data_IF_539400070735
#
_entry.id   IF_539400070735
#
_cell.length_a   1.000
_cell.length_b   1.000
_cell.length_c   1.000
_cell.angle_alpha   90.00
_cell.angle_beta   90.00
_cell.angle_gamma   90.00
#
_symmetry.space_group_name_H-M   'P 1'
#
loop_
_entity.id
_entity.type
_entity.pdbx_description
1 polymer ?
#
# COMPACT_ATOMS: atom_id res chain seq x y z
N UNK A 1 -14.08 15.17 -11.72
CA UNK A 1 -13.69 14.63 -12.80
C UNK A 1 -11.95 15.40 -12.82
N UNK A 2 -11.87 16.29 -13.44
CA UNK A 2 -10.40 16.62 -13.85
C UNK A 2 -9.41 16.34 -13.18
N UNK A 3 -9.81 17.14 -11.76
CA UNK A 3 -8.41 17.11 -10.97
C UNK A 3 -7.67 15.42 -10.35
N UNK A 4 -8.85 14.68 -10.92
CA UNK A 4 -8.21 13.19 -10.43
C UNK A 4 -7.35 12.49 -11.69
N UNK A 5 -7.99 13.44 -12.76
CA UNK A 5 -7.24 12.69 -14.20
C UNK A 5 -6.05 13.20 -14.07
N UNK A 6 -5.42 14.70 -13.63
CA UNK A 6 -4.45 15.31 -13.48
C UNK A 6 -3.54 14.63 -12.16
N UNK A 7 -3.95 14.20 -11.23
CA UNK A 7 -3.27 13.32 -10.00
C UNK A 7 -2.74 11.97 -10.52
N UNK A 8 -3.68 11.09 -11.82
CA UNK A 8 -3.47 9.92 -12.63
C UNK A 8 -2.47 10.32 -13.42
N UNK A 9 -2.40 10.96 -14.57
CA UNK A 9 -1.51 11.59 -15.31
C UNK A 9 -0.14 11.40 -14.90
N UNK A 10 -0.05 11.83 -13.20
CA UNK A 10 1.45 11.88 -12.53
C UNK A 10 1.81 11.29 -12.48
N UNK A 11 1.17 9.64 -12.41
CA UNK A 11 1.96 8.52 -12.22
C UNK A 11 2.42 7.60 -13.18
N UNK A 12 3.64 7.56 -13.77
CA UNK A 12 4.25 6.75 -15.49
C UNK A 12 4.23 5.45 -14.74
N UNK A 13 4.03 4.61 -13.85
CA UNK A 13 3.70 3.35 -13.97
C UNK A 13 2.60 3.04 -13.94
N UNK A 14 0.98 3.99 -13.73
CA UNK A 14 -0.03 3.59 -14.29
C UNK A 14 -0.31 3.33 -15.35
N UNK A 15 0.09 4.82 -16.23
CA UNK A 15 0.38 5.13 -17.34
C UNK A 15 0.94 4.00 -18.20
N UNK A 16 2.36 3.20 -18.09
CA UNK A 16 2.80 2.55 -18.81
C UNK A 16 1.89 0.62 -18.25
N UNK A 17 1.35 1.13 -17.10
CA UNK A 17 0.04 -0.43 -16.78
C UNK A 17 -0.49 -0.40 -18.04
N UNK A 18 -1.25 1.16 -18.13
CA UNK A 18 -2.74 0.81 -19.18
C UNK A 18 -2.15 0.65 -20.95
N UNK A 19 -0.95 1.30 -21.25
CA UNK A 19 -0.41 0.57 -22.14
C UNK A 19 -0.48 -0.58 -22.26
N UNK A 20 1.16 -1.25 -21.24
CA UNK A 20 0.80 -2.44 -21.61
C UNK A 20 -0.86 -3.41 -21.68
N UNK A 21 -1.88 -3.04 -20.91
CA UNK A 21 -2.93 -3.44 -20.29
C UNK A 21 -3.81 -3.22 -21.83
N UNK A 22 -4.12 -1.69 -22.57
CA UNK A 22 -4.73 -1.25 -23.56
C UNK A 22 -3.81 -2.68 -24.60
N UNK A 23 -2.92 -2.58 -24.79
CA UNK A 23 -2.19 -3.12 -26.31
C UNK A 23 -2.60 -4.46 -27.21
N UNK A 24 -3.83 -5.28 -26.27
CA UNK A 24 -4.21 -6.08 -26.86
C UNK A 24 -5.21 -6.07 -27.79
N UNK A 25 -5.96 -4.96 -26.78
CA UNK A 25 -7.24 -4.41 -28.22
C UNK A 25 -6.75 -3.84 -29.60
N UNK A 26 -5.49 -3.83 -29.23
CA UNK A 26 -4.76 -3.07 -31.46
C UNK A 26 -5.10 -4.60 -31.99
N UNK A 27 -4.98 -5.75 -31.59
CA UNK A 27 -5.31 -6.84 -32.54
C UNK A 27 -6.73 -7.16 -32.77
N UNK A 28 -7.81 -6.32 -32.39
CA UNK A 28 -8.87 -7.22 -32.70
C UNK A 28 -9.86 -6.01 -33.53
N UNK A 29 -9.43 -4.92 -33.74
CA UNK A 29 -9.86 -3.71 -34.80
C UNK A 29 -10.65 -4.50 -35.96
N UNK A 30 -10.22 -5.83 -36.46
CA UNK A 30 -11.36 -6.33 -37.99
C UNK A 30 -12.38 -6.65 -37.46
N UNK A 31 -13.05 -6.40 -36.22
CA UNK A 31 -14.59 -6.80 -36.00
C UNK A 31 -15.28 -5.46 -35.57
N UNK A 32 -16.38 -4.88 -36.37
CA UNK A 32 -17.27 -3.88 -36.69
C UNK A 32 -18.16 -3.82 -35.55
N UNK A 33 -17.19 -3.87 -34.07
CA UNK A 33 -18.58 -3.21 -33.40
C UNK A 33 -18.42 -2.69 -32.07
N UNK A 34 -18.68 -0.85 -31.43
CA UNK A 34 -18.56 0.10 -31.15
C UNK A 34 -18.29 0.20 -29.49
N UNK A 35 -17.03 -1.02 -29.11
CA UNK A 35 -16.92 -1.27 -27.69
C UNK A 35 -16.05 -0.20 -26.87
N UNK A 36 -16.34 1.14 -26.56
CA UNK A 36 -15.85 2.01 -26.38
C UNK A 36 -15.36 1.35 -24.66
N UNK A 37 -14.00 0.84 -24.53
CA UNK A 37 -12.98 0.05 -23.34
C UNK A 37 -13.03 1.57 -22.43
N UNK A 38 -12.82 0.78 -21.28
CA UNK A 38 -12.53 2.35 -19.98
C UNK A 38 -11.00 2.40 -20.27
N UNK A 39 -10.44 1.39 -20.05
CA UNK A 39 -8.73 1.39 -20.19
C UNK A 39 -8.48 2.46 -21.34
N UNK A 40 -8.92 2.29 -22.57
CA UNK A 40 -8.96 2.28 -23.66
C UNK A 40 -8.70 4.38 -23.55
N UNK A 41 -10.22 4.91 -22.99
CA UNK A 41 -10.62 5.83 -23.29
C UNK A 41 -9.88 7.01 -22.52
N UNK A 42 -9.69 6.01 -20.78
CA UNK A 42 -8.75 6.43 -20.05
C UNK A 42 -7.37 6.40 -20.29
N UNK A 43 -6.84 6.23 -20.93
CA UNK A 43 -4.88 5.81 -21.58
C UNK A 43 -4.90 7.68 -22.28
N UNK A 44 -5.88 7.44 -23.24
CA UNK A 44 -5.96 8.67 -24.19
C UNK A 44 -5.85 10.10 -23.71
N UNK A 45 -6.72 9.89 -22.34
CA UNK A 45 -7.21 11.40 -21.81
C UNK A 45 -5.55 11.80 -20.98
N UNK A 46 -4.95 10.17 -20.32
CA UNK A 46 -4.08 10.12 -19.19
C UNK A 46 -2.41 10.31 -20.16
N UNK A 47 -2.24 10.28 -21.74
CA UNK A 47 -1.37 10.42 -22.41
C UNK A 47 -1.20 11.64 -22.61
N UNK A 48 -2.48 12.31 -23.18
CA UNK A 48 -2.82 13.69 -23.70
C UNK A 48 -1.90 14.53 -22.29
N UNK A 49 -2.65 14.31 -21.02
CA UNK A 49 -2.30 15.13 -20.18
C UNK A 49 -0.74 14.70 -19.05
N UNK A 50 -0.05 13.84 -19.83
CA UNK A 50 1.18 13.79 -19.64
C UNK A 50 2.58 13.61 -20.54
N UNK A 51 1.99 14.29 -21.60
CA UNK A 51 2.87 15.05 -22.61
C UNK A 51 3.31 16.36 -22.41
N UNK A 52 4.48 17.12 -23.32
CA UNK A 52 4.70 18.68 -23.09
C UNK A 52 4.50 19.23 -23.87
N UNK A 53 4.87 17.93 -25.20
CA UNK A 53 4.29 18.55 -26.88
C UNK A 53 2.85 19.32 -26.82
N UNK A 54 2.70 20.24 -26.22
CA UNK A 54 1.11 21.17 -26.20
C UNK A 54 1.36 22.51 -25.84
N UNK A 55 0.39 22.72 -26.70
CA UNK A 55 -0.16 24.63 -26.93
C UNK A 55 -0.27 24.99 -25.64
N UNK A 56 0.21 26.44 -25.41
CA UNK A 56 -0.55 27.00 -23.88
C UNK A 56 -1.91 27.34 -23.51
N UNK A 57 -2.67 27.18 -24.53
CA UNK A 57 -3.99 26.98 -24.57
C UNK A 57 -4.76 25.95 -24.96
N UNK A 58 -4.18 24.96 -25.00
CA UNK A 58 -4.97 23.65 -25.63
C UNK A 58 -6.14 23.06 -24.51
N UNK A 59 -6.91 23.08 -24.02
CA UNK A 59 -8.38 22.30 -23.25
C UNK A 59 -8.46 21.12 -23.44
N UNK A 60 -8.56 20.38 -23.21
CA UNK A 60 -8.84 18.49 -23.55
C UNK A 60 -10.02 18.95 -22.80
N UNK A 61 -11.81 17.94 -23.94
CA UNK A 61 -12.83 17.48 -23.00
C UNK A 61 -12.17 16.12 -22.74
N UNK A 62 -12.92 15.83 -21.43
CA UNK A 62 -13.07 14.19 -20.88
C UNK A 62 -14.29 13.85 -20.52
N UNK A 63 -15.52 14.71 -21.35
CA UNK A 63 -16.63 14.08 -21.32
C UNK A 63 -16.88 12.44 -21.81
N UNK A 64 -15.84 12.46 -22.60
CA UNK A 64 -15.95 10.94 -23.09
C UNK A 64 -15.76 9.78 -22.85
N UNK A 65 -15.32 10.28 -21.44
CA UNK A 65 -14.90 9.33 -19.94
C UNK A 65 -16.32 9.10 -19.22
N UNK A 66 -16.77 9.96 -19.12
CA UNK A 66 -18.28 10.23 -18.25
C UNK A 66 -19.34 9.71 -19.28
N UNK A 67 -19.35 9.59 -20.64
CA UNK A 67 -20.28 8.38 -21.42
C UNK A 67 -19.78 7.28 -20.91
N UNK A 68 -18.52 6.71 -21.06
CA UNK A 68 -18.25 5.23 -20.82
C UNK A 68 -18.22 4.96 -19.13
N UNK A 69 -18.78 5.60 -18.78
CA UNK A 69 -18.03 5.49 -17.37
C UNK A 69 -19.81 5.17 -16.81
N UNK A 70 -20.65 5.71 -17.16
CA UNK A 70 -22.49 5.56 -17.42
C UNK A 70 -22.66 4.21 -17.43
N UNK A 71 -22.06 3.88 -18.79
CA UNK A 71 -22.15 2.26 -19.53
C UNK A 71 -21.27 1.14 -18.32
N UNK A 72 -20.83 1.84 -17.66
CA UNK A 72 -20.27 1.03 -16.76
C UNK A 72 -20.80 1.09 -15.34
N UNK A 73 -21.93 1.44 -15.47
CA UNK A 73 -23.48 1.42 -14.04
C UNK A 73 -22.65 2.66 -13.23
N UNK A 74 -21.51 3.71 -13.54
CA UNK A 74 -21.78 4.50 -12.54
C UNK A 74 -22.84 5.87 -13.19
N UNK A 75 -23.77 5.71 -12.67
CA UNK A 75 -25.30 6.17 -12.80
C UNK A 75 -25.02 7.64 -12.48
N UNK A 76 -24.31 8.78 -12.38
CA UNK A 76 -24.58 9.83 -11.70
C UNK A 76 -25.15 11.32 -12.83
N UNK A 77 -25.83 11.97 -11.78
CA UNK A 77 -26.85 12.91 -12.64
C UNK A 77 -25.36 14.02 -13.03
N UNK A 78 -25.62 14.60 -14.78
CA UNK A 78 -24.79 15.02 -15.12
C UNK A 78 -24.44 16.67 -14.84
N UNK A 79 -24.84 16.93 -13.51
CA UNK A 79 -24.70 18.42 -12.82
C UNK A 79 -24.52 18.56 -11.32
N UNK A 80 -24.37 17.51 -10.84
CA UNK A 80 -24.10 16.72 -9.23
C UNK A 80 -22.64 16.51 -8.83
N UNK A 81 -21.84 17.78 -7.41
CA UNK A 81 -20.82 17.42 -7.05
C UNK A 81 -20.34 15.48 -6.69
N UNK A 82 -19.35 15.43 -7.23
CA UNK A 82 -18.93 13.29 -6.71
C UNK A 82 -17.46 13.64 -6.32
N UNK A 83 -17.37 13.02 -5.30
CA UNK A 83 -16.45 12.86 -4.74
C UNK A 83 -14.69 12.14 -5.40
N UNK A 84 -14.03 12.74 -5.46
CA UNK A 84 -13.20 12.25 -6.57
C UNK A 84 -12.32 11.02 -5.49
N UNK A 85 -12.47 10.82 -4.24
CA UNK A 85 -12.26 9.58 -4.10
C UNK A 85 -12.92 8.07 -4.30
N UNK A 86 -14.34 8.54 -4.27
CA UNK A 86 -15.62 7.06 -4.79
C UNK A 86 -14.95 7.13 -6.63
N UNK A 87 -15.15 8.48 -7.38
CA UNK A 87 -14.25 7.97 -8.84
C UNK A 87 -12.87 7.44 -8.94
N UNK A 88 -11.97 7.44 -7.94
CA UNK A 88 -10.81 6.31 -8.11
C UNK A 88 -11.13 5.39 -7.94
N UNK A 89 -12.05 4.69 -7.08
CA UNK A 89 -12.52 3.54 -7.05
C UNK A 89 -13.27 2.91 -7.82
N UNK A 90 -14.41 3.75 -8.29
CA UNK A 90 -15.23 3.35 -9.54
C UNK A 90 -13.86 3.20 -10.71
N UNK A 91 -13.28 3.76 -11.02
CA UNK A 91 -12.20 3.39 -12.24
C UNK A 91 -11.13 2.47 -11.77
N UNK A 92 -10.75 1.93 -10.48
CA UNK A 92 -9.67 0.69 -10.20
C UNK A 92 -11.25 -0.32 -10.17
N UNK A 93 -11.64 -0.14 -9.68
CA UNK A 93 -12.64 -1.51 -9.93
C UNK A 93 -12.91 -1.77 -11.02
N UNK A 94 -13.21 -0.93 -11.91
CA UNK A 94 -14.36 -1.00 -13.35
C UNK A 94 -12.93 -1.34 -14.67
N UNK A 95 -11.43 -1.04 -13.90
CA UNK A 95 -10.65 -1.67 -14.41
C UNK A 95 -10.25 -3.63 -14.51
N UNK A 96 -10.82 -3.64 -12.97
CA UNK A 96 -10.32 -4.51 -12.68
C UNK A 96 -11.31 -5.85 -12.98
N UNK A 97 -12.65 -5.02 -13.65
CA UNK A 97 -13.62 -5.44 -14.19
C UNK A 97 -13.19 -5.83 -15.75
N UNK A 98 -12.54 -5.47 -16.54
CA UNK A 98 -12.54 -5.11 -17.67
C UNK A 98 -11.26 -6.08 -17.93
N UNK A 99 -10.16 -6.39 -16.86
CA UNK A 99 -9.54 -7.63 -16.66
C UNK A 99 -9.94 -8.82 -16.68
N UNK A 100 -10.88 -8.90 -15.95
CA UNK A 100 -11.58 -10.09 -14.68
C UNK A 100 -11.75 -11.15 -16.54
N UNK A 101 -12.65 -9.75 -17.19
CA UNK A 101 -13.58 -10.45 -18.03
C UNK A 101 -12.92 -10.93 -19.54
N UNK A 102 -11.88 -11.00 -19.48
CA UNK A 102 -10.39 -11.39 -20.52
C UNK A 102 -10.38 -12.60 -20.14
N UNK A 103 -10.55 -13.72 -21.38
CA UNK A 103 -10.99 -15.28 -20.99
C UNK A 103 -9.26 -15.69 -20.50
N UNK A 104 -9.39 -16.19 -19.38
CA UNK A 104 -8.31 -16.66 -18.80
C UNK A 104 -7.19 -17.84 -19.21
N UNK A 105 -7.71 -18.46 -20.70
CA UNK A 105 -7.36 -19.49 -21.35
C UNK A 105 -7.57 -18.80 -22.75
N UNK A 106 -6.20 -18.96 -23.51
CA UNK A 106 -6.44 -18.72 -25.10
C UNK A 106 -7.56 -19.97 -25.67
N UNK A 107 -8.48 -19.59 -26.86
CA UNK A 107 -9.27 -19.83 -27.20
C UNK A 107 -8.89 -20.59 -28.26
N UNK A 108 -8.98 -22.54 -28.15
CA UNK A 108 -8.07 -23.48 -29.15
C UNK A 108 -8.44 -23.55 -30.61
N UNK A 109 -9.06 -22.22 -31.07
CA UNK A 109 -9.10 -22.15 -32.83
C UNK A 109 -8.56 -20.60 -32.65
N UNK A 110 -8.00 -20.22 -31.68
CA UNK A 110 -7.34 -18.76 -31.96
C UNK A 110 -6.10 -19.04 -33.13
N UNK A 111 -5.80 -19.31 -33.95
CA UNK A 111 -4.91 -19.93 -34.87
C UNK A 111 -3.80 -18.59 -35.20
N UNK A 112 -4.12 -17.36 -35.58
CA UNK A 112 -3.08 -16.44 -35.69
C UNK A 112 -2.63 -16.26 -34.34
N UNK A 113 -2.56 -16.80 -33.36
CA UNK A 113 -1.79 -16.52 -32.06
C UNK A 113 -0.48 -18.02 -32.02
N UNK A 114 -0.89 -18.82 -33.28
CA UNK A 114 0.18 -19.92 -33.52
C UNK A 114 0.93 -19.67 -34.98
N UNK A 115 0.45 -18.75 -35.69
CA UNK A 115 1.40 -18.39 -37.12
C UNK A 115 2.17 -17.52 -36.76
N UNK A 116 3.79 -18.02 -36.36
CA UNK A 116 5.11 -17.56 -36.41
C UNK A 116 5.75 -17.49 -37.83
N UNK A 117 6.79 -17.19 -38.29
CA UNK A 117 6.59 -17.31 -39.68
C UNK A 117 7.35 -18.16 -39.64
N UNK A 118 7.37 -18.79 -40.93
CA UNK A 118 8.24 -20.48 -41.04
C UNK A 118 9.48 -20.64 -41.13
N UNK A 119 10.27 -20.94 -39.79
CA UNK A 119 11.76 -21.88 -39.99
C UNK A 119 11.36 -23.13 -41.00
N UNK A 120 11.70 -22.90 -42.11
CA UNK A 120 11.57 -24.12 -43.05
C UNK A 120 12.72 -24.92 -42.46
N UNK A 121 12.38 -26.19 -42.12
CA UNK A 121 12.69 -27.21 -41.79
C UNK A 121 12.11 -28.63 -41.96
N UNK A 122 12.05 -29.64 -42.69
CA UNK A 122 12.05 -30.81 -43.08
C UNK A 122 12.01 -31.55 -42.19
N UNK A 123 11.51 -31.71 -40.53
CA UNK A 123 10.95 -32.85 -39.84
C UNK A 123 10.04 -33.16 -39.17
N UNK A 124 9.45 -33.63 -39.54
CA UNK A 124 7.66 -33.72 -38.42
C UNK A 124 7.98 -34.58 -37.63
N UNK A 125 8.44 -34.02 -35.89
CA UNK A 125 9.13 -34.44 -34.76
C UNK A 125 8.01 -33.93 -33.84
N UNK A 126 7.38 -35.36 -33.14
CA UNK A 126 6.76 -35.46 -32.05
C UNK A 126 7.21 -35.11 -30.83
N UNK A 127 7.45 -33.54 -30.38
CA UNK A 127 8.22 -32.81 -29.47
C UNK A 127 7.42 -32.76 -27.77
N UNK A 128 7.14 -33.85 -27.54
CA UNK A 128 6.16 -33.90 -26.40
C UNK A 128 6.82 -33.36 -24.79
N UNK A 129 7.89 -32.76 -25.02
CA UNK A 129 8.71 -31.97 -24.01
C UNK A 129 9.21 -30.57 -24.26
N UNK A 130 8.64 -29.78 -25.75
CA UNK A 130 9.22 -28.35 -25.56
C UNK A 130 8.29 -27.36 -24.57
N UNK A 131 8.37 -26.68 -24.24
CA UNK A 131 8.03 -25.81 -23.29
C UNK A 131 6.86 -24.93 -24.24
N UNK A 132 5.59 -24.71 -23.69
CA UNK A 132 5.05 -23.75 -24.55
C UNK A 132 5.55 -22.61 -24.59
N UNK A 133 5.09 -21.91 -26.01
CA UNK A 133 5.77 -20.12 -25.78
C UNK A 133 4.87 -19.58 -25.05
N UNK A 134 5.63 -18.68 -24.34
CA UNK A 134 5.46 -17.55 -23.30
C UNK A 134 4.62 -17.30 -23.52
N UNK A 135 3.01 -17.24 -23.60
CA UNK A 135 1.56 -16.18 -23.89
C UNK A 135 2.14 -15.39 -22.84
N UNK A 136 1.57 -13.81 -23.54
CA UNK A 136 1.71 -12.85 -22.19
C UNK A 136 0.97 -12.66 -21.36
N UNK A 137 1.27 -12.83 -19.97
CA UNK A 137 0.32 -13.09 -19.03
C UNK A 137 -0.55 -11.29 -18.86
N UNK A 138 -0.74 -10.66 -19.63
CA UNK A 138 -1.04 -9.40 -19.40
C UNK A 138 -1.79 -9.38 -17.94
N UNK A 139 -2.93 -10.35 -18.05
CA UNK A 139 -4.49 -10.56 -17.22
C UNK A 139 -3.47 -11.06 -15.65
N UNK A 140 -2.41 -11.53 -15.43
CA UNK A 140 -2.02 -11.85 -14.51
C UNK A 140 -1.59 -10.26 -13.92
N UNK A 141 -1.14 -9.73 -14.34
CA UNK A 141 -0.51 -7.85 -14.18
C UNK A 141 -1.81 -7.19 -13.73
N UNK A 142 -1.95 -6.91 -11.82
CA UNK A 142 -2.39 -6.16 -11.15
C UNK A 142 -2.33 -4.42 -11.43
N UNK A 143 -2.87 -3.81 -11.65
CA UNK A 143 -3.04 -2.20 -11.73
C UNK A 143 -2.31 -1.82 -10.68
N UNK A 144 -0.94 -1.36 -10.70
CA UNK A 144 -0.49 -0.41 -10.17
C UNK A 144 -0.16 0.09 -8.74
N UNK A 145 -1.83 0.40 -8.19
CA UNK A 145 -2.27 0.71 -6.94
C UNK A 145 -2.81 -0.43 -6.35
N UNK A 146 -3.11 -1.45 -6.73
CA UNK A 146 -3.22 -2.85 -6.10
C UNK A 146 -2.24 -3.41 -5.11
N UNK A 147 -2.79 -3.09 -3.65
CA UNK A 147 -1.92 -3.41 -2.73
C UNK A 147 -2.42 -4.18 -1.92
N UNK A 148 -1.71 -4.92 -0.45
CA UNK A 148 -2.84 -6.08 0.31
C UNK A 148 -2.42 -5.35 2.12
N UNK A 149 -3.17 -5.18 2.81
CA UNK A 149 -3.50 -4.85 4.27
C UNK A 149 -3.02 -6.70 4.91
N UNK A 150 -2.86 -6.79 6.10
CA UNK A 150 -3.00 -7.92 6.88
C UNK A 150 -3.55 -7.59 7.73
N UNK A 151 -4.70 -8.23 8.40
CA UNK A 151 -5.46 -8.28 9.60
C UNK A 151 -5.10 -9.12 10.15
N UNK A 152 -4.69 -8.94 11.54
CA UNK A 152 -3.86 -9.88 12.82
C UNK A 152 -5.03 -9.51 14.22
N UNK A 153 -5.91 -10.76 14.05
CA UNK A 153 -6.89 -10.47 15.47
C UNK A 153 -6.11 -11.77 16.89
N UNK A 154 -6.34 -11.32 18.26
CA UNK A 154 -6.08 -12.23 19.08
C UNK A 154 -6.64 -11.79 20.44
N UNK A 155 -7.81 -13.16 20.57
CA UNK A 155 -8.31 -13.16 21.86
C UNK A 155 -8.02 -12.42 22.93
N UNK A 156 -8.27 -11.64 23.48
CA UNK A 156 -7.85 -11.23 25.03
C UNK A 156 -8.06 -12.60 26.30
N UNK A 157 -9.31 -13.08 26.53
CA UNK A 157 -9.10 -14.25 27.10
C UNK A 157 -8.86 -15.76 26.81
N UNK A 158 -8.68 -16.11 25.78
CA UNK A 158 -7.66 -17.80 25.78
C UNK A 158 -6.37 -17.23 24.59
N UNK A 159 -5.79 -15.93 24.55
CA UNK A 159 -4.61 -16.15 24.19
C UNK A 159 -4.45 -16.39 22.65
N UNK A 160 -5.46 -17.13 21.92
CA UNK A 160 -5.52 -17.73 20.77
C UNK A 160 -5.27 -16.27 19.87
N UNK A 161 -4.64 -16.94 18.54
CA UNK A 161 -4.47 -16.21 17.39
C UNK A 161 -5.33 -16.74 16.67
N UNK A 162 -6.27 -15.58 15.98
CA UNK A 162 -6.90 -15.84 14.74
C UNK A 162 -5.44 -16.19 13.19
N UNK A 163 -6.44 -16.76 12.55
CA UNK A 163 -5.38 -16.96 11.05
C UNK A 163 -5.15 -15.74 10.34
N UNK A 164 -3.58 -15.40 9.78
CA UNK A 164 -3.98 -13.84 9.45
C UNK A 164 -4.62 -13.52 8.35
N UNK A 165 -5.81 -12.84 8.14
CA UNK A 165 -6.31 -12.10 6.81
C UNK A 165 -5.67 -11.22 5.65
N UNK A 166 -5.66 -11.75 4.86
CA UNK A 166 -4.84 -10.83 3.68
C UNK A 166 -6.06 -9.76 2.79
N UNK A 167 -6.75 -9.33 2.94
CA UNK A 167 -7.02 -7.78 2.06
C UNK A 167 -6.84 -6.93 1.26
N UNK A 168 -7.55 -7.09 0.34
CA UNK A 168 -6.68 -5.91 -0.93
C UNK A 168 -7.13 -4.61 -0.86
N UNK A 169 -6.58 -3.50 -1.45
CA UNK A 169 -6.24 -1.96 -1.62
C UNK A 169 -5.87 -1.40 -2.44
N UNK A 170 -6.74 -0.54 -2.92
CA UNK A 170 -6.23 0.28 -4.09
C UNK A 170 -5.90 1.75 -3.62
N UNK A 171 -6.04 2.03 -2.18
CA UNK A 171 -5.95 3.18 -1.77
C UNK A 171 -5.99 3.08 -0.14
N UNK A 172 -5.18 4.00 0.67
CA UNK A 172 -5.35 3.68 2.41
C UNK A 172 -5.62 5.12 2.68
N UNK A 173 -7.66 4.83 3.06
CA UNK A 173 -8.16 5.50 3.84
C UNK A 173 -7.77 5.93 5.18
N UNK A 174 -7.15 7.07 5.44
CA UNK A 174 -6.54 7.43 6.53
C UNK A 174 -7.34 8.34 7.70
N UNK A 175 -7.97 8.00 8.68
CA UNK A 175 -8.50 9.05 9.70
C UNK A 175 -7.83 9.68 10.12
N UNK A 176 -8.14 11.23 10.14
CA UNK A 176 -7.31 11.93 10.50
C UNK A 176 -7.22 12.18 12.38
N UNK A 177 -6.33 11.78 13.14
CA UNK A 177 -6.83 11.79 14.38
C UNK A 177 -7.18 13.55 14.97
N UNK A 178 -7.51 13.06 16.19
CA UNK A 178 -7.93 14.80 17.13
C UNK A 178 -6.15 15.35 17.12
N UNK A 179 -6.73 16.44 16.53
CA UNK A 179 -5.20 17.60 16.94
C UNK A 179 -5.41 17.67 17.92
N UNK A 180 -3.93 17.62 18.60
CA UNK A 180 -2.91 17.36 20.17
C UNK A 180 -2.59 19.60 19.77
N UNK A 181 -3.04 19.87 20.62
CA UNK A 181 -2.79 21.75 20.74
C UNK A 181 -1.09 21.66 21.17
N UNK A 182 -0.53 22.90 20.23
CA UNK A 182 0.93 22.70 19.56
C UNK A 182 1.44 21.85 19.18
N UNK A 183 0.88 20.90 18.62
CA UNK A 183 1.60 19.78 17.46
C UNK A 183 1.01 20.28 16.56
N UNK A 184 1.77 19.57 15.23
CA UNK A 184 1.37 19.74 14.22
C UNK A 184 1.24 18.09 13.53
N UNK A 185 -0.49 17.68 13.13
CA UNK A 185 -0.75 16.78 12.51
C UNK A 185 -0.07 16.16 11.24
N UNK A 186 0.69 15.17 11.38
CA UNK A 186 1.63 14.55 10.09
C UNK A 186 1.08 13.42 9.21
N UNK A 187 1.32 13.15 8.22
CA UNK A 187 1.13 11.82 7.29
C UNK A 187 1.52 11.04 8.02
N UNK A 188 2.59 10.89 8.79
CA UNK A 188 3.62 9.38 9.54
C UNK A 188 2.04 9.15 10.48
N UNK A 189 1.67 10.45 11.90
CA UNK A 189 0.69 10.46 12.98
C UNK A 189 -0.59 9.21 12.18
N UNK A 190 -1.20 10.12 10.78
CA UNK A 190 -2.32 9.30 10.61
C UNK A 190 -1.94 7.80 9.91
N UNK A 191 -1.17 7.87 9.36
CA UNK A 191 0.33 6.20 9.17
C UNK A 191 -0.23 5.00 10.08
N UNK A 192 0.83 5.72 11.54
CA UNK A 192 0.75 5.37 13.28
C UNK A 192 -0.38 5.17 13.11
N UNK A 193 -1.34 5.94 13.24
CA UNK A 193 -3.13 5.62 13.57
C UNK A 193 -3.57 4.11 12.97
N UNK A 194 -3.54 4.23 11.58
CA UNK A 194 -3.98 3.54 10.67
C UNK A 194 -3.70 1.61 11.02
N UNK A 195 -1.93 1.96 11.42
CA UNK A 195 -1.64 0.53 11.90
C UNK A 195 -1.58 0.43 13.51
N UNK A 196 -1.92 1.45 14.14
CA UNK A 196 -2.36 0.93 15.81
C UNK A 196 -3.15 -0.46 16.01
N UNK A 197 -2.79 -0.98 17.33
CA UNK A 197 -3.46 -2.06 17.51
C UNK A 197 -5.19 -1.60 18.29
N UNK A 198 -5.77 -1.86 17.71
CA UNK A 198 -7.61 -1.49 18.85
C UNK A 198 -7.76 -2.78 19.47
N UNK A 199 -8.87 -2.32 19.99
CA UNK A 199 -9.63 -3.77 21.16
C UNK A 199 -10.90 -3.53 20.47
N UNK A 200 -11.35 -4.80 19.78
CA UNK A 200 -12.70 -4.86 19.24
C UNK A 200 -13.47 -6.10 19.90
N UNK A 201 -14.59 -5.23 21.15
CA UNK A 201 -15.63 -6.08 21.47
C UNK A 201 -16.88 -7.18 21.27
N UNK A 202 -16.86 -7.99 21.85
CA UNK A 202 -17.95 -8.84 21.44
C UNK A 202 -17.66 -9.67 19.95
N UNK A 203 -16.97 -10.06 19.81
CA UNK A 203 -16.72 -10.60 18.87
C UNK A 203 -16.31 -12.40 19.03
N UNK A 204 -17.14 -12.76 18.34
CA UNK A 204 -17.10 -14.63 18.60
C UNK A 204 -15.88 -15.13 18.57
N UNK A 205 -15.45 -16.14 19.64
CA UNK A 205 -13.75 -16.87 19.53
C UNK A 205 -14.39 -18.31 19.59
N UNK A 206 -14.27 -18.88 18.13
CA UNK A 206 -14.55 -20.20 18.36
C UNK A 206 -13.54 -20.89 19.25
N UNK A 207 -12.18 -20.86 19.37
CA UNK A 207 -11.35 -21.32 20.97
C UNK A 207 -12.19 -21.70 22.02
N UNK A 208 -12.60 -20.32 22.53
CA UNK A 208 -13.67 -19.78 23.96
C UNK A 208 -14.95 -20.93 23.26
N UNK A 209 -15.48 -21.26 22.36
CA UNK A 209 -16.91 -22.15 22.39
C UNK A 209 -16.30 -23.25 22.36
N UNK A 210 -14.99 -23.96 22.30
CA UNK A 210 -14.75 -24.77 21.80
C UNK A 210 -14.46 -25.31 23.50
N UNK A 211 -13.89 -24.61 24.33
CA UNK A 211 -13.30 -24.53 25.97
C UNK A 211 -14.42 -24.94 26.25
N UNK A 212 -15.67 -23.97 26.50
CA UNK A 212 -16.81 -24.13 27.05
C UNK A 212 -17.95 -25.96 26.67
N UNK A 213 -17.50 -25.66 25.49
CA UNK A 213 -18.29 -27.19 24.77
C UNK A 213 -17.53 -28.23 25.35
N UNK A 214 -16.38 -28.36 25.38
CA UNK A 214 -15.66 -29.45 26.40
C UNK A 214 -15.51 -29.88 27.87
N UNK A 215 -15.98 -28.48 28.43
CA UNK A 215 -16.06 -28.71 29.88
C UNK A 215 -18.19 -28.92 29.86
N UNK A 216 -19.04 -28.79 28.76
CA UNK A 216 -20.26 -29.46 29.38
C UNK A 216 -21.04 -30.81 28.33
N UNK A 217 -21.18 -31.45 29.64
CA UNK A 217 -21.58 -33.24 29.58
C UNK A 217 -22.46 -33.45 28.60
N UNK A 218 -23.39 -32.81 28.68
CA UNK A 218 -25.04 -33.13 28.65
C UNK A 218 -25.48 -32.58 27.32
N UNK A 219 -24.27 -32.47 26.36
CA UNK A 219 -24.97 -32.26 24.82
C UNK A 219 -26.29 -31.11 24.64
N UNK A 220 -26.04 -30.18 25.65
CA UNK A 220 -26.59 -29.31 25.20
C UNK A 220 -26.43 -28.02 24.16
N UNK A 221 -27.13 -26.49 23.37
CA UNK A 221 -27.00 -26.27 22.69
C UNK A 221 -25.44 -25.22 23.02
N UNK A 222 -24.85 -25.19 23.30
CA UNK A 222 -23.33 -24.52 23.54
C UNK A 222 -23.69 -23.03 22.70
N UNK A 223 -23.66 -21.40 23.44
CA UNK A 223 -23.96 -20.43 22.53
C UNK A 223 -22.45 -19.53 22.46
N UNK A 224 -21.97 -19.48 20.93
CA UNK A 224 -20.76 -19.28 20.69
C UNK A 224 -20.48 -17.85 21.64
N UNK A 225 -19.32 -17.92 21.84
CA UNK A 225 -18.44 -17.10 23.34
C UNK A 225 -18.37 -16.01 22.59
N UNK A 226 -18.73 -14.97 22.86
CA UNK A 226 -17.90 -13.38 22.50
C UNK A 226 -17.23 -12.85 23.40
N UNK A 227 -16.36 -12.58 22.99
CA UNK A 227 -15.17 -11.77 23.63
C UNK A 227 -14.44 -11.02 23.04
N UNK A 228 -13.62 -10.05 23.93
CA UNK A 228 -12.55 -8.69 23.80
C UNK A 228 -10.98 -9.83 22.75
N UNK A 229 -10.99 -9.03 21.41
CA UNK A 229 -9.95 -9.09 20.93
C UNK A 229 -9.09 -8.13 20.80
N UNK A 230 -7.98 -7.98 20.41
CA UNK A 230 -6.89 -7.29 19.99
C UNK A 230 -6.79 -7.34 18.33
N UNK A 231 -7.46 -6.21 17.75
CA UNK A 231 -7.09 -6.09 16.40
C UNK A 231 -5.94 -5.49 15.38
N UNK A 232 -4.85 -5.90 14.69
CA UNK A 232 -4.21 -4.92 13.83
C UNK A 232 -3.73 -5.33 12.83
N UNK A 233 -4.43 -3.66 11.93
CA UNK A 233 -3.68 -3.76 10.31
C UNK A 233 -1.92 -3.11 10.58
N UNK A 234 -1.65 -4.05 9.32
CA UNK A 234 -0.43 -3.56 8.98
C UNK A 234 -0.02 -3.82 7.14
N UNK A 235 0.70 -3.59 6.44
CA UNK A 235 0.70 -3.26 5.14
C UNK A 235 1.78 -4.81 4.59
N UNK A 236 1.13 -5.59 3.96
CA UNK A 236 1.53 -7.24 3.77
C UNK A 236 2.57 -6.81 2.31
N UNK A 237 1.73 -6.43 0.81
CA UNK A 237 1.59 -6.15 -0.68
C UNK A 237 2.18 -4.50 -0.37
N UNK A 238 2.85 -3.72 -0.41
CA UNK A 238 2.56 -2.15 -1.20
C UNK A 238 2.51 -2.32 -2.51
N UNK A 239 1.93 -1.24 -2.73
CA UNK A 239 1.56 -1.22 -4.02
C UNK A 239 3.07 0.25 -4.79
N UNK A 240 2.92 0.04 -6.25
CA UNK A 240 3.79 0.89 -6.88
C UNK A 240 3.58 2.27 -7.30
N UNK A 241 2.14 1.81 -7.56
CA UNK A 241 1.40 3.84 -7.14
C UNK A 241 0.71 3.80 -5.78
N UNK A 242 1.16 4.66 -5.07
CA UNK A 242 0.23 4.66 -3.72
C UNK A 242 -0.66 5.83 -3.54
N UNK A 243 -1.83 5.31 -3.51
CA UNK A 243 -2.90 6.67 -3.36
C UNK A 243 -3.14 6.31 -1.78
N UNK A 244 -3.01 7.93 -1.07
CA UNK A 244 -3.71 8.10 0.57
C UNK A 244 -4.66 9.00 0.22
N UNK A 245 -6.11 8.65 0.97
CA UNK A 245 -7.01 9.29 0.94
C UNK A 245 -6.49 9.87 2.41
N UNK A 246 -6.91 11.18 2.94
CA UNK A 246 -7.01 11.85 4.23
C UNK A 246 -8.38 11.85 3.79
N UNK A 247 -8.87 11.25 5.35
CA UNK A 247 -10.35 11.46 5.70
C UNK A 247 -10.69 12.62 6.47
N UNK A 248 -11.04 13.87 5.22
CA UNK A 248 -11.40 14.86 5.77
C UNK A 248 -13.03 15.07 6.26
N UNK A 249 -13.68 14.51 5.30
CA UNK A 249 -15.23 14.05 6.05
C UNK A 249 -15.18 13.48 7.27
N UNK A 250 -15.84 13.86 8.15
CA UNK A 250 -16.22 12.97 9.59
C UNK A 250 -17.61 13.13 10.03
N UNK A 251 -17.93 12.70 11.27
CA UNK A 251 -18.76 12.86 12.33
C UNK A 251 -19.08 13.50 13.10
N UNK A 252 -19.48 14.45 13.78
CA UNK A 252 -19.73 14.97 14.66
C UNK A 252 -20.10 13.98 16.25
N UNK A 253 -20.16 14.08 17.32
CA UNK A 253 -20.67 13.72 18.33
C UNK A 253 -22.32 14.05 18.36
N UNK A 254 -22.84 15.15 17.62
CA UNK A 254 -24.14 15.75 17.56
C UNK A 254 -24.64 14.64 16.48
N UNK A 255 -24.06 13.79 15.54
CA UNK A 255 -24.55 12.91 14.69
C UNK A 255 -24.45 13.99 13.48
N UNK A 256 -23.98 14.88 13.11
CA UNK A 256 -24.16 15.79 11.79
C UNK A 256 -22.72 15.62 11.20
N UNK A 257 -22.57 16.01 10.42
CA UNK A 257 -20.73 15.73 9.10
C UNK A 257 -19.98 17.47 9.68
N UNK A 258 -19.38 16.84 9.70
CA UNK A 258 -18.06 17.86 9.75
C UNK A 258 -16.48 17.49 8.74
N UNK A 259 -16.70 18.66 7.93
CA UNK A 259 -14.99 18.68 7.08
C UNK A 259 -13.80 18.78 8.00
N UNK A 260 -13.39 18.48 8.40
CA UNK A 260 -11.59 18.38 8.83
C UNK A 260 -11.11 19.92 8.04
N UNK A 261 -10.40 20.60 8.59
CA UNK A 261 -9.58 21.69 7.52
C UNK A 261 -8.30 21.79 7.85
N UNK A 262 -7.96 21.13 9.05
CA UNK A 262 -6.33 21.16 9.29
C UNK A 262 -5.75 20.71 8.10
N UNK A 263 -4.22 21.84 8.47
CA UNK A 263 -3.04 21.15 7.64
C UNK A 263 -2.39 19.79 8.14
N UNK A 264 -2.20 18.86 7.15
CA UNK A 264 -1.36 17.57 7.38
C UNK A 264 -0.74 17.35 7.05
N UNK A 265 0.84 17.86 7.39
CA UNK A 265 1.82 17.85 7.37
C UNK A 265 2.70 16.16 6.46
N UNK A 266 2.20 16.69 5.09
CA UNK A 266 3.26 15.29 4.50
C UNK A 266 4.48 15.82 3.64
N UNK A 267 5.40 15.50 3.39
CA UNK A 267 7.06 15.37 2.91
C UNK A 267 6.67 14.86 1.28
N UNK A 268 7.90 15.37 0.57
CA UNK A 268 8.06 15.02 -0.78
C UNK A 268 8.14 13.53 -1.02
N UNK A 269 9.05 12.97 0.17
CA UNK A 269 9.46 11.71 0.20
C UNK A 269 8.62 10.89 1.62
N UNK A 270 8.50 9.85 1.49
CA UNK A 270 7.44 8.74 2.30
C UNK A 270 8.16 7.54 2.38
N UNK A 271 8.79 7.21 3.64
CA UNK A 271 9.40 5.59 3.45
C UNK A 271 8.22 4.55 4.24
N UNK A 272 7.97 3.53 3.71
CA UNK A 272 6.61 2.90 3.85
C UNK A 272 7.34 1.73 4.94
N UNK A 273 8.24 1.47 5.20
CA UNK A 273 9.27 0.02 5.61
C UNK A 273 9.10 0.24 7.39
N UNK A 274 8.22 1.24 8.05
CA UNK A 274 7.96 0.81 9.47
C UNK A 274 6.48 0.51 9.43
N UNK A 275 5.50 0.63 8.51
CA UNK A 275 4.35 0.33 8.86
C UNK A 275 4.39 -0.98 7.98
N UNK A 276 5.23 -1.57 7.23
CA UNK A 276 5.07 -3.04 6.91
C UNK A 276 4.97 -4.59 8.16
N UNK A 277 4.18 -5.41 7.38
CA UNK A 277 3.74 -6.34 8.33
C UNK A 277 5.53 -7.23 7.64
N UNK A 278 5.88 -7.45 8.60
CA UNK A 278 7.28 -8.25 9.18
C UNK A 278 7.07 -9.71 9.66
N UNK A 279 6.90 -11.06 9.05
CA UNK A 279 7.03 -12.28 9.23
C UNK A 279 8.09 -12.81 10.31
N UNK A 280 7.62 -12.55 11.32
CA UNK A 280 8.67 -13.21 13.18
C UNK A 280 8.89 -14.76 12.47
N UNK A 281 10.34 -14.58 11.97
CA UNK A 281 11.60 -15.43 11.50
C UNK A 281 11.89 -16.18 12.80
N UNK A 282 10.88 -17.41 13.47
CA UNK A 282 11.51 -18.04 14.29
C UNK A 282 13.19 -18.56 14.11
N UNK A 283 13.72 -18.28 14.09
CA UNK A 283 15.30 -18.67 14.64
C UNK A 283 14.60 -20.20 15.54
N UNK A 284 14.95 -20.98 14.58
CA UNK A 284 14.88 -22.83 15.37
C UNK A 284 16.24 -22.61 16.01
N UNK A 285 15.92 -23.10 17.24
CA UNK A 285 17.76 -23.01 18.10
C UNK A 285 18.48 -23.90 17.58
N UNK A 286 19.36 -23.94 16.79
CA UNK A 286 20.21 -24.79 16.65
C UNK A 286 21.76 -23.90 16.70
N UNK A 287 21.77 -23.09 17.05
CA UNK A 287 23.62 -22.47 17.54
C UNK A 287 23.82 -22.30 18.35
N UNK A 288 23.13 -23.13 19.42
CA UNK A 288 23.34 -23.42 21.46
C UNK A 288 24.02 -25.17 21.46
N UNK A 289 25.01 -25.64 19.62
CA UNK A 289 25.39 -26.84 20.14
C UNK A 289 26.59 -26.82 19.39
N UNK A 290 27.25 -26.00 19.29
CA UNK A 290 28.91 -25.51 18.68
C UNK A 290 29.88 -25.22 19.64
N UNK A 291 30.20 -25.49 20.53
CA UNK A 291 31.62 -24.41 21.45
C UNK A 291 31.77 -25.41 22.97
N UNK A 292 32.10 -27.01 22.57
CA UNK A 292 32.79 -27.62 22.96
C UNK A 292 32.98 -28.74 22.89
N UNK A 293 35.02 -28.78 22.36
CA UNK A 293 36.03 -29.70 22.34
C UNK A 293 36.96 -29.18 20.99
N UNK A 294 37.75 -28.57 21.94
CA UNK A 294 39.49 -28.52 21.70
C UNK A 294 39.81 -28.60 22.95
N UNK A 295 41.04 -29.56 23.64
CA UNK A 295 41.85 -29.98 24.43
C UNK A 295 43.32 -29.43 24.45
N UNK A 296 44.03 -29.47 25.20
CA UNK A 296 45.59 -29.28 25.10
C UNK A 296 46.17 -27.75 24.96
N UNK A 297 47.05 -27.44 25.35
CA UNK A 297 48.21 -27.94 26.20
C UNK A 297 48.49 -27.13 27.88
N UNK A 298 48.74 -28.09 29.00
CA UNK A 298 49.65 -27.40 30.22
C UNK A 298 51.04 -27.24 29.93
N UNK A 299 51.58 -26.50 30.62
CA UNK A 299 52.06 -27.11 32.46
C UNK A 299 52.04 -25.61 33.07
N UNK A 300 51.96 -25.72 34.53
CA UNK A 300 52.51 -25.20 35.72
C UNK A 300 52.01 -24.23 36.30
N UNK A 301 51.48 -24.36 37.99
CA UNK A 301 52.65 -25.27 38.80
C UNK A 301 52.22 -24.20 40.50
N UNK A 302 51.34 -24.60 41.05
CA UNK A 302 51.24 -23.82 42.62
C UNK A 302 50.19 -22.94 42.93
N UNK A 303 49.21 -22.65 43.96
CA UNK A 303 49.52 -23.43 45.48
C UNK A 303 48.36 -22.94 46.40
N UNK A 304 47.87 -23.66 47.39
CA UNK A 304 46.83 -23.50 48.29
C UNK A 304 45.98 -22.17 48.19
N UNK A 305 45.01 -21.95 48.79
CA UNK A 305 44.37 -22.52 49.81
C UNK A 305 42.63 -22.90 50.14
N UNK A 306 41.96 -23.71 50.81
CA UNK A 306 40.31 -22.89 50.40
C UNK A 306 40.08 -23.33 51.87
N UNK A 307 38.97 -22.23 52.40
CA UNK A 307 38.62 -21.78 53.65
C UNK A 307 36.98 -21.63 53.49
N UNK A 308 35.75 -21.86 54.54
CA UNK A 308 34.29 -22.16 54.58
C UNK A 308 34.63 -22.58 55.99
N UNK A 309 33.13 -22.30 56.75
CA UNK A 309 31.78 -21.67 56.04
C UNK A 309 31.50 -20.00 56.06
N UNK A 310 30.56 -19.50 56.62
CA UNK A 310 29.47 -19.98 57.85
C UNK A 310 28.75 -18.46 57.96
N UNK A 311 27.64 -18.60 57.88
CA UNK A 311 26.28 -18.86 58.56
C UNK A 311 25.11 -17.53 58.85
N UNK A 312 24.20 -17.98 59.13
CA UNK A 312 22.83 -16.96 59.58
C UNK A 312 22.81 -15.87 59.08
N UNK A 313 21.62 -15.53 58.80
CA UNK A 313 20.56 -15.82 59.16
C UNK A 313 18.80 -15.13 58.22
N UNK A 314 17.82 -15.67 58.60
CA UNK A 314 16.41 -15.78 57.95
C UNK A 314 15.14 -15.18 58.87
N UNK A 315 14.58 -14.41 58.87
CA UNK A 315 12.94 -14.56 59.01
C UNK A 315 12.03 -13.81 57.71
N UNK A 316 11.29 -14.78 57.41
CA UNK A 316 9.85 -14.25 56.99
C UNK A 316 9.42 -12.96 56.30
N UNK A 317 8.62 -12.81 55.17
CA UNK A 317 7.65 -11.94 54.92
C UNK A 317 6.23 -11.87 55.11
N UNK A 318 5.63 -11.33 54.04
CA UNK A 318 4.50 -12.07 54.01
C UNK A 318 4.05 -10.95 52.36
N UNK A 319 3.00 -11.97 51.85
CA UNK A 319 2.15 -11.77 50.65
C UNK A 319 0.82 -10.90 50.88
N UNK A 320 -0.25 -10.65 50.66
CA UNK A 320 -0.23 -9.92 49.14
C UNK A 320 -0.80 -8.57 48.87
N UNK A 321 -0.48 -8.49 47.67
CA UNK A 321 -1.87 -7.35 46.86
C UNK A 321 -2.05 -7.23 45.26
N UNK A 322 -2.80 -6.60 44.36
CA UNK A 322 -3.06 -5.82 43.45
C UNK A 322 -3.32 -4.84 43.31
N UNK A 323 -2.22 -3.76 41.92
CA UNK A 323 -3.12 -2.78 42.03
C UNK A 323 -2.71 -2.17 40.54
N UNK A 324 -3.62 -1.49 39.87
CA UNK A 324 -3.88 -0.81 38.52
C UNK A 324 -2.55 0.24 38.42
N UNK A 325 -1.57 0.34 37.64
CA UNK A 325 -1.00 2.05 37.42
C UNK A 325 -0.39 2.08 36.23
N UNK A 326 -0.86 3.23 35.40
CA UNK A 326 -0.60 3.37 34.35
C UNK A 326 0.94 4.05 34.25
N UNK A 327 1.69 3.75 33.08
CA UNK A 327 2.97 4.25 32.74
C UNK A 327 2.82 5.65 32.28
N UNK A 328 2.80 6.93 32.40
CA UNK A 328 3.23 8.36 31.69
C UNK A 328 4.98 7.90 31.12
N UNK A 329 4.80 8.52 29.82
CA UNK A 329 6.44 8.32 29.47
C UNK A 329 6.83 9.95 29.42
N UNK A 330 6.92 9.68 30.27
CA UNK A 330 8.04 10.99 31.08
C UNK A 330 9.54 10.91 30.08
N UNK A 331 9.86 11.72 29.61
CA UNK A 331 11.13 11.42 28.24
C UNK A 331 11.17 12.99 28.30
N UNK A 332 12.28 13.74 29.31
CA UNK A 332 12.61 14.70 28.94
C UNK A 332 13.83 14.90 27.44
N UNK A 333 13.42 16.01 26.96
CA UNK A 333 13.64 16.53 25.57
C UNK A 333 14.92 17.64 25.54
N UNK A 334 16.15 16.70 25.56
CA UNK A 334 17.29 18.21 25.23
C UNK A 334 17.42 17.85 24.37
N UNK A 335 17.99 19.66 23.69
CA UNK A 335 18.33 19.85 22.63
C UNK A 335 20.00 19.66 22.33
N UNK A 336 20.17 18.60 21.45
CA UNK A 336 21.40 17.78 21.10
C UNK A 336 21.30 17.20 19.13
N UNK A 337 22.74 17.89 18.69
CA UNK A 337 22.63 17.54 17.38
C UNK A 337 22.86 15.85 16.86
N UNK A 338 21.72 15.35 15.86
CA UNK A 338 21.68 14.12 15.53
C UNK A 338 23.28 13.59 15.22
N UNK A 339 23.55 12.34 15.52
CA UNK A 339 24.67 11.59 15.28
C UNK A 339 24.23 10.90 14.20
N UNK A 340 25.20 10.41 13.37
CA UNK A 340 24.22 9.50 11.96
C UNK A 340 24.47 8.30 12.87
N UNK A 341 23.61 7.58 12.92
CA UNK A 341 23.73 6.15 13.95
C UNK A 341 23.93 5.19 12.79
N UNK A 342 25.07 4.50 12.58
CA UNK A 342 25.13 3.57 12.04
C UNK A 342 24.17 2.43 11.92
N UNK A 343 23.70 1.86 10.53
CA UNK A 343 22.58 1.00 10.73
C UNK A 343 23.14 -0.41 10.69
N UNK A 344 22.68 -0.84 11.30
CA UNK A 344 23.12 -3.02 11.45
C UNK A 344 22.42 -3.27 9.47
N UNK A 345 22.89 -3.65 8.95
CA UNK A 345 23.29 -4.01 7.60
C UNK A 345 21.74 -5.29 7.76
N UNK A 346 20.29 -4.42 7.62
CA UNK A 346 19.61 -5.36 6.89
C UNK A 346 19.14 -5.44 5.49
N UNK A 347 18.98 -6.70 4.45
CA UNK A 347 18.91 -6.66 3.70
C UNK A 347 17.38 -6.59 2.83
N UNK A 348 16.63 -5.95 3.92
CA UNK A 348 15.22 -5.28 3.08
C UNK A 348 15.15 -4.30 2.19
N UNK A 349 14.76 -4.60 0.96
CA UNK A 349 14.63 -3.35 0.30
C UNK A 349 13.76 -2.09 0.55
N UNK A 350 14.08 -1.26 0.78
CA UNK A 350 13.42 0.03 1.30
C UNK A 350 12.56 0.59 0.96
N UNK A 351 11.59 0.53 0.86
CA UNK A 351 10.13 1.08 0.57
C UNK A 351 10.11 2.65 0.58
N UNK A 352 11.10 3.21 -0.32
CA UNK A 352 10.66 4.87 -0.82
C UNK A 352 9.88 5.27 -1.37
N UNK A 353 9.25 6.05 -1.27
CA UNK A 353 8.32 6.47 -2.22
C UNK A 353 8.10 8.28 -2.25
N UNK A 354 7.85 8.47 -3.29
CA UNK A 354 8.74 9.95 -4.24
C UNK A 354 6.53 10.54 -3.98
N UNK A 355 6.05 11.75 -3.81
CA UNK A 355 4.94 12.59 -4.01
C UNK A 355 4.75 12.57 -5.91
N UNK A 356 3.90 12.38 -6.56
CA UNK A 356 3.53 12.96 -7.66
C UNK A 356 2.66 13.87 -7.67
N UNK A 357 2.01 13.78 -6.85
CA UNK A 357 0.36 14.99 -7.35
C UNK A 357 -0.12 14.96 -6.14
N UNK A 358 -1.00 16.10 -5.57
CA UNK A 358 -1.80 16.28 -4.46
C UNK A 358 -2.97 16.87 -4.80
N UNK A 359 -4.68 16.42 -4.44
CA UNK A 359 -5.73 16.77 -4.82
C UNK A 359 -5.98 17.18 -3.83
N UNK A 360 -6.51 18.49 -4.02
CA UNK A 360 -7.47 19.48 -2.56
C UNK A 360 -8.84 19.74 -2.78
N UNK A 361 -9.11 19.64 -1.56
CA UNK A 361 -10.68 20.15 -1.57
C UNK A 361 -11.21 21.63 -1.14
N UNK A 362 -11.20 22.26 -1.52
CA UNK A 362 -11.65 23.94 -1.36
C UNK A 362 -13.27 23.93 -0.73
N UNK A 363 -14.00 24.33 -0.09
CA UNK A 363 -15.22 24.46 0.03
C UNK A 363 -15.74 23.45 1.31
N UNK A 364 -17.23 22.91 1.57
CA UNK A 364 -17.62 22.77 2.68
C UNK A 364 -17.83 21.24 2.76
N UNK A 365 -18.75 21.00 3.24
CA UNK A 365 -19.32 18.67 3.73
C UNK A 365 -20.10 18.60 2.56
N UNK A 366 -20.96 19.88 2.33
CA UNK A 366 -21.82 19.16 1.00
C UNK A 366 -21.55 19.84 -0.62
N UNK A 367 -20.86 21.01 -0.60
CA UNK A 367 -20.15 21.64 -1.65
C UNK A 367 -18.88 22.05 -1.76
N UNK A 368 -18.06 22.11 -2.82
CA UNK A 368 -16.58 22.35 -3.09
C UNK A 368 -16.28 22.54 -4.55
N UNK A 369 -14.81 22.51 -4.57
CA UNK A 369 -14.38 22.60 -5.19
C UNK A 369 -12.70 21.86 -5.50
N UNK A 370 -12.35 20.43 -6.07
CA UNK A 370 -11.25 19.73 -6.29
C UNK A 370 -9.82 20.33 -7.15
N UNK A 371 -9.30 20.74 -6.47
CA UNK A 371 -7.90 21.60 -7.56
C UNK A 371 -6.68 20.78 -7.72
N UNK A 372 -6.28 20.36 -8.31
CA UNK A 372 -4.65 19.08 -8.17
C UNK A 372 -3.17 19.83 -8.34
N UNK A 373 -2.38 20.26 -7.53
CA UNK A 373 -0.92 20.30 -7.67
C UNK A 373 -0.54 19.12 -8.29
N UNK A 374 0.54 19.06 -8.74
CA UNK A 374 1.30 17.70 -9.86
C UNK A 374 2.76 18.44 -10.72
N UNK A 375 3.29 17.41 -10.48
CA UNK A 375 4.54 17.74 -11.52
C UNK A 375 4.19 18.01 -12.77
N UNK A 376 5.11 18.63 -13.35
CA UNK A 376 5.54 18.93 -14.65
C UNK A 376 5.97 17.36 -15.31
N UNK A 377 4.82 17.01 -16.95
CA UNK A 377 5.68 16.17 -17.36
C UNK A 377 7.43 16.24 -17.69
N UNK A 378 8.14 14.91 -17.92
CA UNK A 378 9.25 14.77 -17.69
C UNK A 378 10.15 15.30 -19.26
N UNK A 379 10.74 16.14 -19.55
CA UNK A 379 11.50 16.89 -20.95
C UNK A 379 11.85 15.99 -21.47
N UNK A 380 11.27 15.69 -22.87
CA UNK A 380 12.08 15.21 -23.75
C UNK A 380 13.15 14.99 -24.17
N UNK A 381 14.28 15.94 -23.09
CA UNK A 381 15.60 15.49 -23.13
C UNK A 381 15.60 15.05 -22.00
N UNK A 382 14.93 14.49 -21.24
CA UNK A 382 15.46 13.97 -20.27
C UNK A 382 14.11 12.82 -19.81
N UNK A 383 13.26 11.78 -20.35
CA UNK A 383 12.24 11.44 -20.44
C UNK A 383 11.92 10.52 -19.22
N UNK A 384 12.93 9.56 -18.65
CA UNK A 384 13.15 9.23 -17.67
C UNK A 384 13.39 9.88 -16.07
N UNK A 385 12.84 10.97 -16.24
CA UNK A 385 13.97 11.69 -15.32
C UNK A 385 12.55 12.82 -14.31
N UNK A 386 11.44 12.13 -13.28
CA UNK A 386 10.67 12.74 -12.99
C UNK A 386 11.09 14.05 -12.43
N UNK A 387 10.20 15.32 -13.01
CA UNK A 387 10.50 16.51 -13.30
C UNK A 387 10.90 17.51 -11.52
N UNK A 388 11.34 18.47 -11.34
CA UNK A 388 11.42 19.12 -10.08
C UNK A 388 10.32 20.44 -10.33
N UNK A 389 9.72 20.64 -11.12
CA UNK A 389 8.45 21.87 -11.71
C UNK A 389 7.48 20.99 -10.71
N UNK A 390 6.19 21.87 -10.20
CA UNK A 390 5.01 21.75 -10.01
C UNK A 390 4.70 23.02 -10.97
N UNK A 391 3.28 22.25 -10.81
CA UNK A 391 2.11 22.89 -11.56
C UNK A 391 0.69 22.91 -10.48
N UNK A 392 -0.13 23.91 -10.67
CA UNK A 392 -1.66 23.80 -10.04
C UNK A 392 -2.26 24.05 -10.89
N UNK A 393 -3.53 23.12 -11.16
CA UNK A 393 -4.36 22.92 -11.85
C UNK A 393 -5.47 23.38 -11.47
N UNK A 394 -6.66 23.94 -11.78
CA UNK A 394 -8.24 24.26 -11.67
C UNK A 394 -8.74 23.73 -12.96
N UNK A 395 -8.95 22.74 -13.45
CA UNK A 395 -9.70 22.36 -14.48
C UNK A 395 -9.15 22.76 -15.49
N UNK A 396 -9.48 23.93 -16.59
CA UNK A 396 -8.60 24.65 -17.47
C UNK A 396 -7.70 25.54 -17.26
N UNK A 397 -7.77 25.58 -15.99
CA UNK A 397 -6.27 26.80 -15.69
C UNK A 397 -5.12 26.61 -15.38
N UNK A 398 -4.19 26.43 -15.56
CA UNK A 398 -3.09 25.99 -15.59
C UNK A 398 -1.91 26.76 -15.02
N UNK A 399 -1.41 26.43 -13.96
CA UNK A 399 -0.20 27.55 -13.39
C UNK A 399 1.08 26.87 -12.60
N UNK A 400 1.94 27.35 -12.75
CA UNK A 400 3.87 26.82 -11.85
C UNK A 400 3.18 27.30 -10.36
N UNK A 401 3.29 25.93 -10.09
CA UNK A 401 3.58 26.00 -8.43
C UNK A 401 4.86 25.72 -8.17
N UNK A 402 5.25 26.11 -6.37
CA UNK A 402 6.16 26.00 -5.66
C UNK A 402 6.07 24.62 -5.13
N UNK A 403 7.04 23.69 -4.84
CA UNK A 403 7.02 22.63 -3.13
C UNK A 403 6.53 22.83 -2.27
N UNK A 404 6.88 23.88 -1.83
CA UNK A 404 6.32 25.05 -0.58
C UNK A 404 4.89 25.05 -0.54
N UNK A 405 4.72 25.42 -1.67
CA UNK A 405 3.19 25.80 -2.26
C UNK A 405 2.24 24.72 -1.94
N UNK A 406 2.72 23.29 -2.52
CA UNK A 406 2.23 22.15 -2.19
C UNK A 406 2.13 21.46 -0.94
N UNK A 407 3.23 21.38 -0.43
CA UNK A 407 3.62 20.95 0.44
C UNK A 407 2.64 21.42 1.67
N UNK A 408 2.30 22.98 1.59
CA UNK A 408 1.73 23.84 2.67
C UNK A 408 -0.08 23.69 2.40
N UNK A 409 -0.54 22.66 1.08
CA UNK A 409 -2.05 22.82 1.12
C UNK A 409 -2.42 21.72 1.55
N UNK A 410 -3.67 22.05 1.76
CA UNK A 410 -4.89 21.04 2.16
C UNK A 410 -5.54 19.64 1.93
N UNK A 411 -4.28 18.90 1.78
CA UNK A 411 -4.46 17.62 0.61
C UNK A 411 -5.53 16.86 0.99
N UNK A 412 -6.28 16.50 0.10
CA UNK A 412 -6.83 15.48 0.02
C UNK A 412 -7.07 13.34 -0.35
N UNK A 413 -6.29 13.77 -1.62
CA UNK A 413 -5.72 12.68 -1.95
C UNK A 413 -3.94 13.31 -2.53
N UNK A 414 -3.59 11.97 -1.96
CA UNK A 414 -2.09 12.35 -2.44
C UNK A 414 -1.25 10.94 -2.85
N UNK A 415 -0.92 11.50 -4.34
CA UNK A 415 -0.06 10.23 -4.99
C UNK A 415 1.14 10.44 -5.13
N UNK A 416 1.74 9.10 -4.86
CA UNK A 416 2.63 8.98 -4.73
C UNK A 416 3.39 8.28 -5.38
N UNK A 417 4.54 7.86 -6.23
CA UNK A 417 5.54 6.63 -6.87
C UNK A 417 6.49 5.99 -6.42
N UNK A 418 6.63 4.45 -6.13
CA UNK A 418 7.54 4.36 -5.55
C UNK A 418 8.89 3.99 -6.37
N UNK A 419 10.02 4.56 -5.91
CA UNK A 419 11.31 4.70 -6.49
C UNK A 419 12.41 3.19 -6.13
N UNK A 420 12.87 2.72 -6.90
CA UNK A 420 13.88 2.07 -6.76
C UNK A 420 15.06 2.80 -7.20
N UNK A 421 16.13 2.04 -5.21
CA UNK A 421 17.24 2.36 -5.48
C UNK A 421 18.19 1.94 -6.68
N UNK A 422 18.90 2.35 -7.13
CA UNK A 422 19.90 1.86 -8.98
C UNK A 422 20.79 0.92 -8.22
N UNK A 423 21.20 0.65 -6.66
CA UNK A 423 21.87 -0.50 -6.39
C UNK A 423 21.22 -1.92 -6.87
N UNK A 424 20.24 -2.08 -7.11
CA UNK A 424 19.43 -3.10 -7.81
C UNK A 424 19.15 -3.22 -8.93
N UNK A 425 19.52 -2.26 -9.62
CA UNK A 425 19.61 -2.13 -11.24
C UNK A 425 20.74 -3.54 -12.02
N UNK A 426 21.85 -3.27 -11.66
CA UNK A 426 23.42 -3.71 -11.50
C UNK A 426 23.55 -5.18 -11.11
N UNK A 427 22.45 -5.80 -9.78
CA UNK A 427 22.62 -7.17 -9.77
C UNK A 427 21.48 -7.94 -10.79
N UNK A 428 20.40 -7.49 -11.53
CA UNK A 428 19.57 -7.88 -12.62
C UNK A 428 20.45 -7.89 -13.93
N UNK A 429 21.40 -7.01 -14.61
CA UNK A 429 22.35 -7.44 -15.47
C UNK A 429 23.49 -8.49 -15.08
N UNK A 430 23.81 -7.94 -14.26
CA UNK A 430 24.64 -9.35 -13.66
C UNK A 430 24.47 -10.72 -13.53
N UNK A 431 22.88 -11.16 -13.98
CA UNK A 431 22.03 -12.09 -14.17
C UNK A 431 21.73 -12.61 -15.33
N UNK A 432 21.88 -11.79 -16.55
CA UNK A 432 22.04 -11.85 -17.87
C UNK A 432 23.12 -12.34 -18.75
N UNK A 433 24.06 -12.54 -18.06
CA UNK A 433 25.29 -12.99 -18.66
C UNK A 433 25.85 -14.00 -18.45
N UNK A 434 25.15 -14.92 -17.55
CA UNK A 434 25.35 -16.62 -16.98
C UNK A 434 24.27 -17.53 -17.39
#
# INVERSE_FOLDING_TARGET
MNSLLQGLSSCPSFIKWLEEFTAQYKTDQNQSTERRYLSVTLLHLLRALSCQEVTEDDVLDASCLLEVLRMYRWQISSFEEQDAHELFHVLTSSLEDERDRQPRVTHLFDVHSLEQPEITQKQISCRTRGSLPPVSNHWKSQHPFHGRLTSNMVCKHCEHQSPVRYDTFDSLSLSIPAAVWGRPMTLDHCLHHFISSESVKDVVCDNCTKIQAEGTLNGQSIENQRTTFVKQLKLGKLPQCLCIHLQRLSWSNQGAPLKRHEHVQFNEFLIMDIYKYRIPVHKSSQDELNQKNSEETTPGTKDGTAVKPSDAEQPSGPKPLFMNGACSSSFLMSSGTFPLAAFPECSSPVYLYRLMAVVVHHGDMHSGHFVTYRRSPPSPKSPLSVSTQWLWISDDTVRKASLQEVLSSSAYLLFYERVHSRVQHHSLELKAED
#
